data_IF_798313669174
#
_entry.id   IF_798313669174
#
_cell.length_a   1.000
_cell.length_b   1.000
_cell.length_c   1.000
_cell.angle_alpha   90.00
_cell.angle_beta   90.00
_cell.angle_gamma   90.00
#
_symmetry.space_group_name_H-M   'P 1'
#
loop_
_entity.id
_entity.type
_entity.pdbx_description
1 polymer ?
#
# COMPACT_ATOMS: atom_id res chain seq x y z
N UNK A 1 -22.90 -21.59 19.86
CA UNK A 1 -21.41 -21.58 19.25
C UNK A 1 -21.64 -21.70 17.36
N UNK A 2 -21.16 -20.86 16.77
CA UNK A 2 -20.47 -20.85 15.18
C UNK A 2 -19.07 -21.35 15.12
N UNK A 3 -19.43 -22.25 14.22
CA UNK A 3 -17.82 -22.92 14.23
C UNK A 3 -16.45 -21.92 13.83
N UNK A 4 -15.74 -22.04 15.15
CA UNK A 4 -14.72 -21.20 14.97
C UNK A 4 -14.10 -22.27 13.48
N UNK A 5 -14.33 -21.31 12.17
CA UNK A 5 -13.21 -21.65 10.61
C UNK A 5 -11.72 -21.12 11.61
N UNK A 6 -11.09 -22.47 11.76
CA UNK A 6 -9.68 -22.39 11.57
C UNK A 6 -8.78 -22.50 9.99
N UNK A 7 -9.14 -21.49 9.20
CA UNK A 7 -8.96 -21.18 8.20
C UNK A 7 -7.09 -20.28 8.80
N UNK A 8 -6.36 -21.19 8.10
CA UNK A 8 -4.57 -20.96 8.02
C UNK A 8 -4.86 -19.98 6.83
N UNK A 9 -3.67 -18.74 7.28
CA UNK A 9 -3.85 -17.57 6.37
C UNK A 9 -2.70 -18.12 5.63
N UNK A 10 -3.28 -18.04 3.75
CA UNK A 10 -2.47 -18.29 2.93
C UNK A 10 -1.16 -17.60 2.56
N UNK A 11 -0.12 -18.02 2.17
CA UNK A 11 1.09 -17.21 1.82
C UNK A 11 1.13 -17.28 0.66
N UNK A 12 1.17 -16.51 -0.10
CA UNK A 12 1.72 -16.01 -1.95
C UNK A 12 3.05 -15.32 -2.15
N UNK A 13 3.90 -15.96 -3.26
CA UNK A 13 4.69 -15.00 -3.39
C UNK A 13 4.42 -13.80 -3.94
N UNK A 14 5.13 -12.64 -3.24
CA UNK A 14 4.81 -11.30 -4.49
C UNK A 14 5.84 -11.22 -5.39
N UNK A 15 4.99 -11.58 -6.55
CA UNK A 15 5.50 -11.44 -7.92
C UNK A 15 6.58 -12.68 -8.41
N UNK A 16 7.37 -12.31 -8.88
CA UNK A 16 8.40 -13.43 -9.09
C UNK A 16 9.58 -13.37 -7.72
N UNK A 17 9.53 -12.46 -7.08
CA UNK A 17 10.58 -12.50 -5.84
C UNK A 17 10.30 -13.61 -4.95
N UNK A 18 11.37 -13.89 -4.02
CA UNK A 18 11.37 -15.13 -3.08
C UNK A 18 10.36 -14.56 -2.04
N UNK A 19 10.22 -13.15 -1.56
CA UNK A 19 9.01 -13.07 -0.23
C UNK A 19 7.89 -13.91 -0.40
N UNK A 20 7.44 -14.27 0.53
CA UNK A 20 5.78 -14.86 1.14
C UNK A 20 5.22 -13.53 1.44
N UNK A 21 4.31 -13.28 1.01
CA UNK A 21 3.26 -12.49 2.17
C UNK A 21 1.86 -13.22 2.14
N UNK A 22 1.04 -12.66 3.65
CA UNK A 22 -0.35 -13.57 3.61
C UNK A 22 -1.11 -12.87 2.52
N UNK A 23 -2.04 -13.63 2.36
CA UNK A 23 -2.77 -13.32 1.12
C UNK A 23 -4.03 -11.86 1.24
N UNK A 24 -3.68 -11.41 2.92
CA UNK A 24 -4.49 -10.19 3.00
C UNK A 24 -3.15 -9.46 3.95
N UNK A 25 -3.84 -8.55 3.46
CA UNK A 25 -2.76 -7.23 4.73
C UNK A 25 -3.55 -6.68 5.18
N UNK A 26 -3.38 -6.13 6.30
CA UNK A 26 -3.08 -4.82 6.83
C UNK A 26 -2.71 -3.56 6.63
N UNK A 27 -3.82 -2.44 5.80
CA UNK A 27 -3.56 -1.41 6.07
C UNK A 27 -3.82 -0.31 6.63
N UNK A 28 -3.00 0.73 6.89
CA UNK A 28 -3.29 1.64 7.80
C UNK A 28 -4.39 2.54 7.68
N UNK A 29 -4.33 3.03 6.19
CA UNK A 29 -5.07 4.05 5.36
C UNK A 29 -6.26 4.20 5.83
N UNK A 30 -6.79 5.59 6.48
CA UNK A 30 -8.33 5.89 6.92
C UNK A 30 -8.43 4.96 8.63
N UNK A 31 -7.69 3.99 8.86
CA UNK A 31 -8.03 3.27 10.46
C UNK A 31 -6.46 3.58 11.35
N UNK A 32 -5.42 3.32 11.32
CA UNK A 32 -4.20 3.18 12.14
C UNK A 32 -3.74 4.61 12.11
N UNK A 33 -3.56 5.42 13.15
CA UNK A 33 -3.29 6.79 13.33
C UNK A 33 -3.86 8.00 13.02
N UNK A 34 -5.50 7.84 13.02
CA UNK A 34 -6.50 8.53 12.35
C UNK A 34 -7.81 7.81 13.39
N UNK A 35 -8.93 6.91 13.05
CA UNK A 35 -9.71 6.66 14.20
C UNK A 35 -9.50 5.77 15.40
N UNK A 36 -8.82 5.42 15.00
CA UNK A 36 -7.83 4.11 16.31
C UNK A 36 -6.56 4.75 16.69
N UNK A 37 -7.06 4.69 17.96
CA UNK A 37 -5.19 5.55 19.21
C UNK A 37 -4.40 4.75 19.22
N UNK A 38 -3.42 4.98 19.36
CA UNK A 38 -1.99 3.92 19.48
C UNK A 38 -2.49 2.53 20.26
N UNK A 39 -3.01 2.62 21.37
CA UNK A 39 -3.15 1.32 21.93
C UNK A 39 -4.24 0.27 21.05
N UNK A 40 -5.17 0.83 20.32
CA UNK A 40 -6.12 0.16 19.46
C UNK A 40 -5.50 -0.43 18.61
N UNK A 41 -4.28 0.51 17.54
CA UNK A 41 -3.85 0.21 16.54
C UNK A 41 -2.63 -0.62 16.94
N UNK A 42 -1.54 -0.82 18.24
CA UNK A 42 -1.10 -2.02 18.60
C UNK A 42 -1.92 -3.42 18.52
N UNK A 43 -3.12 -3.18 19.72
CA UNK A 43 -4.25 -4.23 19.56
C UNK A 43 -4.65 -4.89 18.36
N UNK A 44 -5.16 -4.43 17.33
CA UNK A 44 -5.04 -4.76 16.26
C UNK A 44 -3.80 -5.32 15.40
N UNK A 45 -3.14 -4.74 15.07
CA UNK A 45 -1.46 -5.20 14.46
C UNK A 45 -1.29 -6.32 15.47
N UNK A 46 -1.36 -6.19 16.62
CA UNK A 46 -0.96 -7.93 17.46
C UNK A 46 -2.08 -8.92 17.22
N UNK A 47 -3.29 -8.84 16.82
CA UNK A 47 -4.24 -9.55 16.77
C UNK A 47 -3.96 -9.94 14.95
N UNK A 48 -3.69 -9.03 14.57
CA UNK A 48 -3.41 -9.33 12.73
C UNK A 48 -2.27 -10.40 12.61
N UNK A 49 -1.11 -9.99 13.20
CA UNK A 49 0.10 -10.51 13.18
C UNK A 49 0.13 -12.12 13.95
N UNK A 50 -1.13 -12.52 14.96
CA UNK A 50 -1.00 -13.82 15.94
C UNK A 50 -2.15 -14.36 14.87
N UNK A 51 -2.73 -14.15 14.03
CA UNK A 51 -3.57 -14.83 13.09
C UNK A 51 -2.63 -14.97 11.55
N UNK A 52 -1.55 -14.99 11.73
CA UNK A 52 -1.09 -15.13 10.77
C UNK A 52 -0.62 -14.13 9.71
N UNK A 53 -1.34 -12.60 9.72
CA UNK A 53 -1.10 -11.95 8.72
C UNK A 53 0.38 -10.90 9.03
N UNK A 54 1.47 -10.86 7.95
CA UNK A 54 2.78 -10.52 7.89
C UNK A 54 2.85 -9.73 7.24
N UNK A 55 1.53 -8.99 6.05
CA UNK A 55 2.00 -7.87 5.45
C UNK A 55 0.82 -6.66 5.84
N UNK A 56 1.98 -5.70 6.53
CA UNK A 56 1.36 -4.07 6.92
C UNK A 56 1.60 -3.01 5.93
N UNK A 57 0.72 -2.49 4.99
CA UNK A 57 0.69 -1.73 4.53
C UNK A 57 0.68 -0.25 5.20
N UNK A 58 1.50 0.94 4.51
CA UNK A 58 1.35 2.16 4.90
C UNK A 58 1.68 3.15 3.91
N UNK A 59 1.46 4.55 4.12
CA UNK A 59 2.27 5.67 3.27
C UNK A 59 2.66 6.83 4.02
N UNK A 60 3.53 7.68 3.24
CA UNK A 60 4.07 9.14 4.12
C UNK A 60 3.02 9.61 4.08
N UNK A 61 1.82 9.53 3.16
CA UNK A 61 1.06 10.77 3.04
C UNK A 61 -0.46 10.27 4.06
N UNK A 62 -0.51 9.37 4.94
CA UNK A 62 -1.29 8.68 5.44
C UNK A 62 -1.60 9.58 6.84
N UNK A 63 -2.24 10.90 6.90
CA UNK A 63 -2.47 11.34 7.91
C UNK A 63 -1.01 12.22 8.23
N UNK A 64 -0.58 12.83 7.19
CA UNK A 64 0.66 13.19 7.24
C UNK A 64 1.80 12.70 7.96
N UNK A 65 2.36 11.22 7.83
CA UNK A 65 2.79 10.57 8.51
C UNK A 65 2.56 9.73 9.85
N UNK A 66 1.48 10.06 10.17
CA UNK A 66 1.02 9.72 11.57
C UNK A 66 0.78 7.81 11.54
N UNK A 67 -0.11 7.98 9.82
CA UNK A 67 0.02 6.20 10.13
C UNK A 67 1.38 5.36 10.24
N UNK A 68 2.30 6.27 9.39
CA UNK A 68 3.76 5.37 9.74
C UNK A 68 4.32 5.31 11.24
N UNK A 69 4.08 6.69 11.87
CA UNK A 69 4.24 6.58 13.77
C UNK A 69 3.46 5.67 14.39
N UNK A 70 1.98 5.70 14.02
CA UNK A 70 1.16 4.82 14.80
C UNK A 70 1.13 3.17 14.59
N UNK A 71 1.78 3.26 13.15
CA UNK A 71 2.21 1.82 13.15
C UNK A 71 3.38 1.35 13.32
N UNK A 72 4.68 2.14 13.33
CA UNK A 72 6.05 2.01 13.60
C UNK A 72 5.78 1.76 15.63
N UNK A 73 4.97 2.01 16.11
CA UNK A 73 4.82 1.97 17.47
C UNK A 73 4.50 0.34 17.67
N UNK A 74 2.91 0.42 16.63
CA UNK A 74 1.71 -1.24 16.69
C UNK A 74 3.18 -2.24 16.47
N UNK A 75 4.14 -2.20 16.03
CA UNK A 75 4.84 -3.48 15.48
C UNK A 75 6.33 -3.50 16.29
N UNK A 76 6.81 -2.46 17.17
CA UNK A 76 7.44 -2.69 17.86
C UNK A 76 8.33 -4.09 18.73
N UNK A 77 6.99 -4.08 19.41
CA UNK A 77 7.65 -5.65 20.07
C UNK A 77 7.40 -6.44 19.42
N UNK A 78 6.63 -6.77 17.57
CA UNK A 78 7.07 -7.74 16.94
C UNK A 78 8.51 -8.41 16.12
N UNK A 79 8.58 -9.87 16.10
CA UNK A 79 9.79 -9.80 15.74
C UNK A 79 10.04 -9.13 14.11
N UNK A 80 10.64 -8.42 14.15
CA UNK A 80 11.33 -7.53 12.61
C UNK A 80 11.14 -8.72 11.25
N UNK A 81 11.77 -9.61 11.59
CA UNK A 81 12.09 -10.62 10.43
C UNK A 81 10.75 -11.39 9.80
N UNK A 82 10.15 -11.48 10.89
CA UNK A 82 8.58 -12.08 9.96
C UNK A 82 7.43 -11.25 9.87
N UNK A 83 7.55 -9.60 9.77
CA UNK A 83 7.22 -8.59 9.41
C UNK A 83 7.68 -8.37 7.66
N UNK A 84 6.58 -8.29 6.79
CA UNK A 84 6.66 -7.59 5.65
C UNK A 84 6.03 -6.22 5.72
N UNK A 85 6.87 -5.19 5.74
CA UNK A 85 6.41 -3.82 6.08
C UNK A 85 6.35 -2.85 4.80
N UNK A 86 5.27 -2.66 3.99
CA UNK A 86 5.14 -1.32 3.17
C UNK A 86 5.11 0.27 2.94
N UNK A 87 5.52 0.81 2.63
CA UNK A 87 5.60 2.22 2.54
C UNK A 87 5.69 2.82 1.15
N UNK A 88 5.08 4.16 0.80
CA UNK A 88 4.97 4.82 -0.14
C UNK A 88 5.32 6.28 -0.42
N UNK A 89 5.75 6.88 -1.46
CA UNK A 89 6.34 8.44 -1.79
C UNK A 89 5.51 8.54 -3.00
N UNK A 90 5.68 10.55 -3.11
CA UNK A 90 4.84 10.41 -4.24
C UNK A 90 3.77 12.04 -3.99
N UNK A 91 2.76 11.71 -2.62
CA UNK A 91 2.21 12.97 -2.78
C UNK A 91 2.70 14.02 -1.42
N UNK A 92 2.59 15.53 -2.15
CA UNK A 92 2.88 16.39 -1.31
C UNK A 92 2.87 16.41 0.37
N UNK A 93 4.02 16.45 0.78
CA UNK A 93 4.04 16.43 2.76
C UNK A 93 4.33 17.65 3.11
N UNK A 94 4.78 18.78 2.45
CA UNK A 94 4.32 19.95 3.11
C UNK A 94 4.17 21.06 1.57
N UNK A 95 4.27 22.18 1.83
CA UNK A 95 4.02 23.30 0.59
C UNK A 95 5.69 23.29 -0.41
N UNK A 96 6.79 23.08 0.08
CA UNK A 96 7.79 23.06 -0.78
C UNK A 96 8.19 22.30 -2.04
N UNK A 97 8.52 22.41 -3.09
CA UNK A 97 7.92 22.18 -4.21
C UNK A 97 8.83 20.56 -4.23
N UNK A 98 9.56 20.38 -3.26
CA UNK A 98 10.36 19.41 -3.79
C UNK A 98 9.95 18.16 -2.80
N UNK A 99 9.08 18.47 -1.81
CA UNK A 99 8.42 17.63 -0.70
C UNK A 99 7.65 16.72 -1.41
N UNK A 100 7.93 16.44 -2.73
CA UNK A 100 6.66 15.67 -3.28
C UNK A 100 7.55 15.14 -4.68
N UNK A 101 6.40 14.46 -5.71
CA UNK A 101 6.85 13.43 -6.89
C UNK A 101 7.47 12.65 -6.38
N UNK A 102 8.36 12.04 -7.76
CA UNK A 102 9.22 10.58 -7.64
C UNK A 102 10.69 11.20 -8.09
N UNK A 103 10.94 12.59 -8.12
CA UNK A 103 12.37 12.95 -7.65
C UNK A 103 13.36 12.03 -6.83
N UNK A 104 14.55 12.00 -7.49
CA UNK A 104 15.65 11.10 -7.16
C UNK A 104 16.25 12.07 -5.54
N UNK A 105 15.81 13.15 -5.31
CA UNK A 105 16.01 14.01 -4.21
C UNK A 105 14.83 13.52 -2.97
N UNK A 106 13.45 13.79 -3.85
CA UNK A 106 12.36 13.62 -2.56
C UNK A 106 12.70 12.19 -2.30
N UNK A 107 12.30 10.78 -2.87
CA UNK A 107 12.51 9.53 -2.52
C UNK A 107 13.76 9.26 -1.75
N UNK A 108 15.11 9.68 -1.92
CA UNK A 108 16.00 9.52 -0.83
C UNK A 108 15.75 10.16 0.65
N UNK A 109 14.70 11.20 0.58
CA UNK A 109 14.75 12.31 1.80
C UNK A 109 13.45 11.60 2.44
N UNK A 110 12.52 11.15 1.20
CA UNK A 110 10.93 10.69 2.15
C UNK A 110 11.16 9.44 2.59
N UNK A 111 12.00 8.38 1.98
CA UNK A 111 12.44 7.12 2.91
C UNK A 111 12.93 7.41 4.65
N UNK A 112 14.00 8.28 4.68
CA UNK A 112 14.78 8.49 5.71
C UNK A 112 13.92 9.07 6.92
N UNK A 113 12.90 9.61 6.71
CA UNK A 113 11.55 9.90 7.04
C UNK A 113 10.70 9.36 7.36
N UNK A 114 10.52 8.67 6.84
CA UNK A 114 9.23 7.01 6.48
C UNK A 114 10.41 6.09 7.80
N UNK A 115 11.47 5.65 7.32
CA UNK A 115 12.44 4.93 8.64
C UNK A 115 12.09 5.54 9.92
N UNK A 116 12.32 6.88 9.72
CA UNK A 116 12.20 7.34 11.52
C UNK A 116 11.48 7.31 11.95
N UNK A 117 10.09 7.59 11.46
CA UNK A 117 8.33 7.40 11.30
C UNK A 117 8.30 6.01 12.22
N UNK A 118 8.65 4.85 11.17
CA UNK A 118 8.24 3.82 11.47
C UNK A 118 9.32 2.73 12.81
N UNK A 119 10.21 3.84 12.60
CA UNK A 119 11.43 2.93 13.86
C UNK A 119 11.77 1.81 13.44
N UNK A 120 12.38 1.82 12.16
CA UNK A 120 13.14 0.87 11.61
C UNK A 120 14.26 1.13 10.64
N UNK A 121 15.16 0.18 10.55
CA UNK A 121 16.57 0.64 9.63
C UNK A 121 15.98 0.53 7.96
N UNK A 122 14.97 -0.74 7.86
CA UNK A 122 14.74 -0.58 6.45
C UNK A 122 13.29 -1.13 6.55
N UNK A 123 12.90 -1.14 5.24
CA UNK A 123 11.16 -1.40 4.89
C UNK A 123 11.33 -2.77 3.87
N UNK A 124 10.42 -3.18 4.09
CA UNK A 124 10.80 -4.84 2.98
C UNK A 124 10.30 -4.69 1.58
N UNK A 125 9.16 -3.12 1.36
CA UNK A 125 8.96 -2.54 -0.25
C UNK A 125 8.32 -0.94 -0.04
N UNK A 126 9.04 -0.55 -0.93
CA UNK A 126 8.69 0.76 -1.15
C UNK A 126 8.19 0.59 -2.50
N UNK A 127 7.11 1.91 -2.46
CA UNK A 127 6.16 2.03 -3.19
C UNK A 127 6.10 3.44 -4.18
N UNK A 128 5.84 3.64 -5.29
CA UNK A 128 5.88 4.38 -6.28
C UNK A 128 4.09 4.88 -5.88
N UNK A 129 3.94 5.37 -5.16
CA UNK A 129 2.46 5.40 -5.33
C UNK A 129 1.61 6.35 -5.75
N UNK A 130 1.84 7.25 -7.28
CA UNK A 130 1.16 7.24 -8.34
C UNK A 130 2.80 7.14 -9.63
N UNK A 131 2.36 7.24 -10.82
CA UNK A 131 3.24 7.79 -11.59
C UNK A 131 3.35 9.02 -11.77
N UNK A 132 4.73 9.72 -11.76
CA UNK A 132 5.36 11.06 -12.23
C UNK A 132 5.27 11.31 -13.81
N UNK A 133 4.27 12.07 -13.99
CA UNK A 133 4.31 12.47 -15.71
C UNK A 133 5.86 13.53 -15.70
N UNK A 134 6.52 14.20 -14.59
CA UNK A 134 6.90 15.30 -14.54
C UNK A 134 8.81 14.87 -14.25
N UNK A 135 8.77 13.80 -14.35
CA UNK A 135 10.22 13.22 -13.51
C UNK A 135 10.41 11.66 -14.69
N UNK A 136 11.90 11.92 -15.53
CA UNK A 136 12.12 10.64 -16.35
C UNK A 136 11.93 9.08 -15.36
N UNK A 137 11.53 8.43 -16.22
CA UNK A 137 11.18 6.90 -15.34
C UNK A 137 12.68 6.89 -14.96
N UNK A 138 13.63 6.96 -15.81
CA UNK A 138 14.92 6.42 -15.36
C UNK A 138 15.67 7.01 -14.23
N UNK A 139 14.92 8.38 -13.78
CA UNK A 139 15.34 8.87 -12.36
C UNK A 139 14.74 8.15 -11.22
N UNK A 140 13.71 8.00 -11.51
CA UNK A 140 13.00 6.67 -10.28
C UNK A 140 13.10 5.68 -10.33
N UNK A 141 13.78 5.06 -11.39
CA UNK A 141 14.24 3.54 -11.47
C UNK A 141 15.39 3.47 -10.75
N UNK A 142 16.42 4.11 -10.98
CA UNK A 142 18.06 4.56 -10.56
C UNK A 142 17.81 4.75 -9.06
N UNK A 143 17.01 5.44 -8.98
CA UNK A 143 16.95 5.91 -7.36
C UNK A 143 16.21 4.74 -6.16
N UNK A 144 15.06 3.82 -6.75
CA UNK A 144 14.58 2.92 -6.33
C UNK A 144 16.00 2.13 -6.22
N UNK A 145 16.75 1.84 -7.01
CA UNK A 145 18.31 0.55 -7.26
C UNK A 145 18.54 0.90 -6.16
N UNK A 146 19.47 2.17 -6.27
CA UNK A 146 20.36 3.10 -5.01
C UNK A 146 19.77 2.71 -3.62
N UNK A 147 18.43 2.47 -3.60
CA UNK A 147 18.06 2.67 -2.01
C UNK A 147 18.24 1.30 -1.76
N UNK A 148 18.00 0.29 -2.67
CA UNK A 148 17.85 -1.37 -2.38
C UNK A 148 19.57 -1.44 -2.13
N UNK A 149 20.29 -0.70 -3.14
CA UNK A 149 21.91 -0.88 -2.55
C UNK A 149 22.52 -0.86 -1.20
N UNK A 150 21.63 0.69 -0.75
CA UNK A 150 22.01 1.28 0.84
C UNK A 150 21.09 0.34 1.83
N UNK A 151 20.51 -0.92 1.37
CA UNK A 151 20.17 -1.17 2.34
C UNK A 151 18.37 -0.31 2.86
N UNK A 152 18.35 0.45 2.49
CA UNK A 152 17.13 1.16 3.02
C UNK A 152 15.97 0.70 3.02
N UNK A 153 15.64 -0.05 1.58
CA UNK A 153 14.69 -0.96 1.26
C UNK A 153 15.08 -2.48 0.33
N UNK A 154 14.15 -3.39 0.72
CA UNK A 154 14.62 -4.82 0.21
C UNK A 154 14.22 -4.59 -1.36
N UNK A 155 12.88 -4.24 -1.63
CA UNK A 155 12.24 -4.48 -2.89
C UNK A 155 11.26 -2.73 -2.84
N UNK A 156 11.20 -3.16 -4.55
CA UNK A 156 10.03 -2.17 -4.66
C UNK A 156 9.09 -2.02 -5.80
N UNK A 157 8.15 -1.31 -5.50
CA UNK A 157 7.05 -1.37 -6.53
C UNK A 157 6.58 -0.29 -6.80
N UNK A 158 4.91 -0.21 -7.88
CA UNK A 158 4.79 1.13 -8.23
C UNK A 158 3.16 0.69 -7.49
N UNK A 159 2.12 1.54 -7.64
CA UNK A 159 0.93 1.87 -7.33
C UNK A 159 0.17 2.73 -8.25
N UNK A 160 -1.23 2.39 -9.24
CA UNK A 160 -2.04 2.95 -10.00
C UNK A 160 -1.00 3.28 -11.25
N UNK A 161 0.19 3.11 -11.97
CA UNK A 161 0.51 2.75 -12.82
C UNK A 161 -0.06 2.37 -14.25
N UNK A 162 0.33 2.76 -15.19
CA UNK A 162 -0.65 2.10 -16.44
C UNK A 162 0.36 1.32 -17.00
N UNK A 163 -0.28 0.37 -17.50
CA UNK A 163 1.02 -0.95 -18.34
C UNK A 163 1.81 -1.20 -19.03
N UNK A 164 1.70 0.50 -19.68
CA UNK A 164 2.82 0.96 -20.88
C UNK A 164 3.66 1.19 -19.72
N UNK A 165 3.71 2.01 -18.84
CA UNK A 165 4.71 2.54 -17.92
C UNK A 165 5.39 1.75 -17.02
N UNK A 166 4.75 0.52 -16.72
CA UNK A 166 4.94 -0.88 -15.88
C UNK A 166 6.08 -1.24 -16.72
N UNK A 167 5.52 -1.49 -18.49
CA UNK A 167 6.24 -2.28 -19.45
C UNK A 167 7.98 -1.40 -19.86
N UNK A 168 7.94 -0.42 -19.52
CA UNK A 168 9.06 1.01 -19.63
C UNK A 168 9.96 0.75 -18.66
N UNK A 169 9.22 0.71 -17.20
CA UNK A 169 10.04 0.55 -16.46
C UNK A 169 11.23 -0.39 -15.87
N UNK A 170 10.44 -2.10 -16.46
CA UNK A 170 11.15 -2.93 -16.13
C UNK A 170 11.94 -3.34 -17.71
N UNK A 171 11.23 -2.87 -18.53
CA UNK A 171 12.42 -2.91 -19.67
C UNK A 171 13.87 -2.36 -19.22
N UNK A 172 13.39 -1.20 -19.42
CA UNK A 172 14.89 -0.05 -18.82
C UNK A 172 15.54 -0.94 -17.63
N UNK A 173 15.25 -1.26 -16.87
CA UNK A 173 15.81 -1.74 -15.19
C UNK A 173 16.26 -3.34 -15.97
N UNK A 174 15.98 -3.93 -16.76
CA UNK A 174 16.68 -5.24 -17.26
C UNK A 174 18.10 -4.66 -18.21
N UNK A 175 17.59 -3.64 -19.30
CA UNK A 175 19.04 -3.24 -19.68
C UNK A 175 20.20 -2.68 -18.91
N UNK A 176 19.78 -1.52 -17.97
CA UNK A 176 20.74 -1.24 -17.00
C UNK A 176 21.20 -2.14 -16.11
N UNK A 177 20.45 -3.51 -15.54
CA UNK A 177 20.58 -4.31 -14.73
C UNK A 177 20.81 -3.99 -13.49
N UNK A 178 19.36 -2.75 -12.99
CA UNK A 178 19.08 -2.55 -12.19
C UNK A 178 17.50 -3.52 -11.38
N UNK A 179 17.97 -3.87 -10.69
CA UNK A 179 16.41 -4.08 -9.72
C UNK A 179 15.26 -3.27 -10.46
N UNK A 180 14.02 -4.76 -10.30
CA UNK A 180 12.87 -4.40 -11.02
C UNK A 180 11.79 -4.13 -9.76
N UNK A 181 10.88 -3.54 -10.03
CA UNK A 181 9.78 -3.45 -9.36
C UNK A 181 8.94 -4.97 -9.61
N UNK A 182 9.03 -5.23 -7.95
CA UNK A 182 7.93 -6.74 -8.16
C UNK A 182 6.25 -6.73 -7.88
N UNK A 183 5.95 -5.75 -7.68
CA UNK A 183 4.52 -5.21 -7.06
C UNK A 183 3.99 -3.92 -8.20
N UNK A 184 3.07 -4.07 -8.23
CA UNK A 184 1.91 -2.92 -8.50
C UNK A 184 0.86 -2.74 -7.72
N UNK A 185 0.29 -1.70 -7.12
CA UNK A 185 -0.97 -2.01 -6.26
C UNK A 185 -1.94 -0.97 -6.68
N UNK A 186 -2.70 -1.22 -7.05
CA UNK A 186 -3.94 -0.82 -7.84
C UNK A 186 -5.04 -0.65 -7.21
N UNK A 187 -6.34 -0.24 -7.53
CA UNK A 187 -7.66 -0.23 -7.15
C UNK A 187 -8.25 -1.44 -7.74
N UNK A 188 -8.61 -2.43 -7.17
CA UNK A 188 -9.62 -3.81 -7.63
C UNK A 188 -10.66 -3.57 -6.79
N UNK A 189 -11.62 -4.17 -7.30
CA UNK A 189 -12.95 -4.35 -6.43
C UNK A 189 -13.76 -4.81 -7.77
N UNK A 190 -14.95 -5.70 -7.43
CA UNK A 190 -16.71 -5.98 -7.98
C UNK A 190 -16.71 -4.81 -9.02
N UNK A 191 -16.49 -3.77 -8.67
CA UNK A 191 -17.31 -2.70 -9.60
C UNK A 191 -16.11 -1.72 -10.24
N UNK A 192 -14.94 -1.89 -10.27
CA UNK A 192 -13.61 -1.07 -10.30
C UNK A 192 -12.44 -2.46 -10.97
N UNK A 193 -12.85 -2.86 -12.34
CA UNK A 193 -12.23 -4.36 -12.76
C UNK A 193 -11.12 -3.94 -14.17
N UNK A 194 -11.02 -2.29 -14.03
CA UNK A 194 -10.43 -1.91 -15.63
C UNK A 194 -8.72 -2.37 -15.82
N UNK A 195 -8.35 -2.42 -14.65
CA UNK A 195 -7.03 -3.47 -14.52
C UNK A 195 -6.92 -4.61 -15.37
N UNK A 196 -7.53 -5.26 -15.22
CA UNK A 196 -8.42 -6.49 -15.91
C UNK A 196 -7.55 -6.49 -17.81
N UNK A 197 -7.50 -5.50 -17.82
CA UNK A 197 -7.99 -5.40 -19.47
C UNK A 197 -6.05 -5.07 -20.10
N UNK A 198 -5.45 -4.55 -19.30
CA UNK A 198 -4.25 -4.03 -19.79
C UNK A 198 -3.09 -4.47 -18.32
N UNK A 199 -3.17 -4.16 -17.04
CA UNK A 199 -2.45 -3.89 -16.27
C UNK A 199 -1.93 -5.19 -15.45
N UNK A 200 -3.22 -6.05 -15.41
CA UNK A 200 -2.77 -7.57 -14.79
C UNK A 200 -2.05 -8.26 -16.13
N UNK A 201 -2.65 -8.37 -17.42
CA UNK A 201 -1.43 -9.25 -18.29
C UNK A 201 -0.52 -8.79 -18.19
N UNK A 202 -0.36 -7.60 -18.03
CA UNK A 202 1.04 -6.71 -18.14
C UNK A 202 2.03 -7.15 -17.26
N UNK A 203 1.45 -6.99 -16.12
CA UNK A 203 2.29 -7.72 -14.46
C UNK A 203 2.30 -8.63 -14.49
N UNK A 204 1.62 -10.10 -14.78
CA UNK A 204 1.85 -11.61 -15.09
C UNK A 204 2.89 -11.49 -16.07
N UNK A 205 2.81 -11.04 -17.11
CA UNK A 205 4.44 -11.59 -18.35
C UNK A 205 5.65 -10.81 -17.58
N UNK A 206 5.16 -9.98 -16.86
CA UNK A 206 6.42 -9.28 -16.30
C UNK A 206 6.93 -9.99 -14.74
N UNK A 207 5.96 -10.38 -14.44
CA UNK A 207 6.58 -10.87 -12.90
C UNK A 207 6.30 -10.12 -11.81
N UNK A 208 5.23 -8.92 -11.56
CA UNK A 208 4.89 -8.11 -10.40
C UNK A 208 3.87 -8.33 -10.27
N UNK A 209 3.16 -8.78 -8.94
CA UNK A 209 2.32 -8.98 -8.05
C UNK A 209 1.20 -7.79 -7.93
N UNK A 210 0.13 -8.28 -7.59
CA UNK A 210 -0.53 -7.34 -7.18
C UNK A 210 -1.44 -7.29 -6.17
N UNK A 211 -0.61 -5.90 -5.24
CA UNK A 211 -1.74 -5.77 -3.94
C UNK A 211 -2.36 -4.65 -3.68
N UNK A 212 -3.45 -5.40 -4.29
CA UNK A 212 -4.91 -4.48 -4.43
C UNK A 212 -5.35 -3.66 -3.38
N UNK A 213 -6.14 -2.58 -3.22
CA UNK A 213 -6.62 -1.83 -2.25
C UNK A 213 -7.82 -1.80 -2.75
N UNK A 214 -8.51 -1.25 -1.24
CA UNK A 214 -10.06 -1.12 -1.57
C UNK A 214 -11.14 -2.55 -2.11
N UNK A 215 -10.59 -3.83 -1.78
CA UNK A 215 -11.41 -4.92 -2.01
C UNK A 215 -12.79 -4.69 -1.66
N UNK A 216 -13.45 -4.25 -0.79
CA UNK A 216 -14.66 -4.52 -0.18
C UNK A 216 -15.43 -3.05 -0.67
N UNK A 217 -14.60 -1.87 -1.87
CA UNK A 217 -14.95 -0.51 -2.18
C UNK A 217 -15.61 0.27 -1.31
N UNK A 218 -14.88 0.17 -0.45
CA UNK A 218 -15.36 1.24 0.73
C UNK A 218 -16.01 0.73 1.61
N UNK A 219 -16.17 -0.40 1.28
CA UNK A 219 -17.50 -1.08 2.85
C UNK A 219 -18.64 -1.27 1.90
N UNK A 220 -18.53 -0.76 0.64
CA UNK A 220 -20.23 -0.97 0.40
C UNK A 220 -20.38 -2.43 -0.54
N UNK A 221 -19.47 -3.14 -0.47
CA UNK A 221 -19.62 -4.84 -0.88
C UNK A 221 -19.58 -5.48 0.35
N UNK A 222 -19.74 -4.83 1.25
CA UNK A 222 -20.38 -5.55 2.70
C UNK A 222 -21.79 -5.76 2.90
N UNK A 223 -23.15 -4.73 2.02
CA UNK A 223 -23.76 -4.91 2.44
C UNK A 223 -24.56 -3.88 3.20
N UNK A 224 -23.88 -3.30 4.10
CA UNK A 224 -24.03 -2.34 5.37
C UNK A 224 -24.48 -1.03 5.04
N UNK A 225 -24.79 -0.51 3.47
CA UNK A 225 -25.50 0.55 3.05
C UNK A 225 -26.88 0.44 2.04
N UNK A 226 -27.49 1.29 1.86
CA UNK A 226 -28.73 0.32 1.62
C UNK A 226 -29.06 1.75 0.81
N UNK A 227 -30.31 1.15 -0.22
CA UNK A 227 -30.49 2.73 -1.51
C UNK A 227 -31.39 2.99 -0.95
N UNK A 228 -31.42 4.20 -0.86
CA UNK A 228 -32.58 5.90 0.28
C UNK A 228 -32.15 5.37 1.85
N UNK A 229 -31.39 4.72 2.21
CA UNK A 229 -31.27 4.77 4.03
C UNK A 229 -30.06 5.67 3.92
N UNK A 230 -30.57 6.27 5.33
CA UNK A 230 -29.02 7.28 5.90
C UNK A 230 -27.81 6.22 5.91
N UNK A 231 -26.92 6.42 5.86
CA UNK A 231 -25.86 4.96 5.74
C UNK A 231 -25.69 4.72 7.98
N UNK A 232 -25.47 4.11 8.37
CA UNK A 232 -25.27 2.93 9.85
C UNK A 232 -23.96 4.63 10.08
N UNK A 233 -24.29 4.60 11.46
CA UNK A 233 -22.89 5.53 13.05
C UNK A 233 -22.06 4.40 12.46
N UNK A 234 -20.81 4.99 12.91
CA UNK A 234 -19.29 5.05 13.13
C UNK A 234 -18.94 3.78 11.71
N UNK A 235 -19.30 4.38 10.65
CA UNK A 235 -19.11 4.11 9.16
C UNK A 235 -18.47 5.05 8.61
N UNK A 236 -17.35 4.22 7.59
CA UNK A 236 -16.73 5.44 6.48
C UNK A 236 -17.25 6.75 6.03
N UNK A 237 -18.59 6.20 5.25
CA UNK A 237 -19.64 6.84 5.16
C UNK A 237 -20.02 8.22 6.32
N UNK A 238 -20.03 8.00 7.45
CA UNK A 238 -20.25 8.99 8.85
C UNK A 238 -19.12 9.90 9.02
N UNK A 239 -17.85 9.25 9.24
CA UNK A 239 -16.82 9.79 9.39
C UNK A 239 -16.18 10.91 8.38
N UNK A 240 -15.82 12.11 9.21
CA UNK A 240 -15.12 13.10 8.28
C UNK A 240 -13.79 12.42 7.19
N UNK A 241 -12.76 11.76 7.58
CA UNK A 241 -12.09 11.38 6.66
C UNK A 241 -12.37 10.49 5.45
N UNK A 242 -13.44 9.74 6.14
CA UNK A 242 -13.79 8.67 5.23
C UNK A 242 -14.75 8.92 4.18
N UNK A 243 -15.78 9.76 4.20
CA UNK A 243 -16.86 10.14 3.74
C UNK A 243 -16.87 10.13 1.89
N UNK A 244 -15.90 11.08 1.77
CA UNK A 244 -15.36 11.36 0.72
C UNK A 244 -15.03 10.39 -0.60
N UNK A 245 -13.90 9.04 0.30
CA UNK A 245 -13.87 8.10 -0.42
C UNK A 245 -15.24 7.44 -0.79
N UNK A 246 -16.15 6.79 0.13
CA UNK A 246 -17.26 6.44 -0.41
C UNK A 246 -18.09 6.95 -1.07
N UNK A 247 -18.09 8.35 -1.11
CA UNK A 247 -19.28 8.90 -1.86
C UNK A 247 -19.16 8.55 -3.38
N UNK A 248 -18.20 7.85 -4.17
CA UNK A 248 -18.33 7.58 -5.49
C UNK A 248 -18.34 5.87 -5.51
N UNK A 249 -19.25 5.27 -4.56
CA UNK A 249 -19.86 4.36 -4.47
C UNK A 249 -21.14 4.35 -4.13
N UNK A 250 -21.83 5.47 -3.54
CA UNK A 250 -23.28 5.33 -2.71
C UNK A 250 -24.04 5.91 -3.90
N UNK A 251 -24.12 5.85 -4.74
CA UNK A 251 -25.37 5.79 -6.09
C UNK A 251 -26.34 4.48 -5.73
N UNK A 252 -27.45 4.77 -6.32
CA UNK A 252 -28.02 3.41 -6.41
C UNK A 252 -27.59 2.18 -7.19
N UNK A 253 -27.17 3.05 -8.34
CA UNK A 253 -26.48 1.89 -8.96
C UNK A 253 -25.06 0.91 -8.47
N UNK A 254 -24.52 1.21 -7.36
CA UNK A 254 -23.61 0.74 -6.34
C UNK A 254 -24.31 -0.22 -5.14
N UNK A 255 -25.27 0.07 -4.78
CA UNK A 255 -26.08 -0.23 -3.65
C UNK A 255 -27.46 -1.08 -3.68
#
# INVERSE_FOLDING_TARGET
MAPCYNATVQYRPLGASGVKVSAIGLGSWLTIGTVVDDQGSQNLVAHAFENGINLFDTADVYTNGEGERALGVAIRELPRHRLVIATKCFFPMSDDVNDRGLSRKHIHESIKKSLKRLATDYVDLYQCHRFDPDVPVRETALAMHDLIQQGHILYWGVSMWPAERIAEVVALCQAEGWHMPITNQPLYNLYRREIEVAVVPTSQRLGLGQLTYSPLAQGVLTGKYKPGEAPPQNTRATEESGKKFVANFMSDDYL
#
